data_IF_935064843254
#
_entry.id   IF_935064843254
#
_cell.length_a   1.000
_cell.length_b   1.000
_cell.length_c   1.000
_cell.angle_alpha   90.00
_cell.angle_beta   90.00
_cell.angle_gamma   90.00
#
_symmetry.space_group_name_H-M   'P 1'
#
loop_
_entity.id
_entity.type
_entity.pdbx_description
1 polymer ?
#
# COMPACT_ATOMS: atom_id res chain seq x y z
N UNK A 1 0.75 -20.49 -8.48
CA UNK A 1 0.11 -19.20 -8.81
C UNK A 1 0.49 -18.04 -9.04
N UNK A 2 0.49 -17.23 -9.95
CA UNK A 2 0.50 -15.69 -9.71
C UNK A 2 0.19 -15.30 -8.84
N UNK A 3 0.80 -14.37 -8.37
CA UNK A 3 0.20 -12.88 -6.98
C UNK A 3 -0.96 -12.41 -7.72
N UNK A 4 -1.61 -11.83 -7.32
CA UNK A 4 -2.47 -11.03 -7.59
C UNK A 4 -2.52 -9.19 -7.39
N UNK A 5 -2.90 -8.51 -8.51
CA UNK A 5 -1.80 -7.12 -8.82
C UNK A 5 -2.88 -6.26 -8.18
N UNK A 6 -2.39 -5.14 -7.46
CA UNK A 6 -3.29 -4.30 -7.23
C UNK A 6 -2.99 -3.39 -8.31
N UNK A 7 -3.63 -2.65 -9.54
CA UNK A 7 -3.51 -1.39 -9.84
C UNK A 7 -4.19 -0.09 -9.59
N UNK A 8 -3.24 0.80 -8.99
CA UNK A 8 -4.00 2.36 -9.23
C UNK A 8 -3.21 3.62 -9.98
N UNK A 9 -4.51 3.78 -10.21
CA UNK A 9 -3.84 5.54 -10.86
C UNK A 9 -3.77 6.60 -10.25
N UNK A 10 -2.76 7.21 -10.26
CA UNK A 10 -3.11 8.88 -9.27
C UNK A 10 -4.10 9.68 -10.20
N UNK A 11 -3.93 10.66 -9.68
CA UNK A 11 -4.35 12.14 -10.18
C UNK A 11 -3.82 12.72 -11.15
N UNK A 12 -2.48 12.58 -11.30
CA UNK A 12 -1.86 13.11 -12.27
C UNK A 12 -1.63 12.44 -13.38
N UNK A 13 -1.75 11.14 -13.28
CA UNK A 13 -1.67 9.97 -14.40
C UNK A 13 -0.83 9.11 -13.85
N UNK A 14 -0.02 9.43 -13.14
CA UNK A 14 1.21 7.76 -13.00
C UNK A 14 0.25 6.56 -12.31
N UNK A 15 0.84 5.57 -13.04
CA UNK A 15 0.69 4.64 -12.68
C UNK A 15 1.69 3.10 -11.46
N UNK A 16 0.65 2.66 -10.84
CA UNK A 16 1.40 2.30 -9.58
C UNK A 16 0.54 0.62 -9.84
N UNK A 17 1.79 -0.34 -10.05
CA UNK A 17 1.68 -1.87 -10.76
C UNK A 17 1.88 -2.55 -9.51
N UNK A 18 1.44 -3.18 -8.60
CA UNK A 18 1.78 -4.06 -7.06
C UNK A 18 1.20 -5.06 -6.66
N UNK A 19 1.71 -5.92 -5.80
CA UNK A 19 0.92 -6.69 -5.61
C UNK A 19 0.21 -6.70 -4.27
N UNK A 20 -1.35 -6.91 -4.10
CA UNK A 20 -1.87 -6.94 -2.74
C UNK A 20 -1.11 -7.00 -1.85
N UNK A 21 -1.23 -6.54 -0.97
CA UNK A 21 -0.79 -6.67 0.44
C UNK A 21 -0.78 -7.78 1.72
N UNK A 22 -1.76 -8.18 1.04
CA UNK A 22 -2.06 -9.75 1.59
C UNK A 22 -1.08 -11.05 0.83
N UNK A 23 -0.74 -10.87 -0.37
CA UNK A 23 0.13 -11.80 -1.16
C UNK A 23 1.88 -11.71 -0.54
N UNK A 24 1.85 -10.24 -0.05
CA UNK A 24 3.51 -10.02 0.03
C UNK A 24 3.88 -9.79 1.18
N UNK A 25 2.48 -9.62 2.50
CA UNK A 25 3.06 -9.30 3.68
C UNK A 25 2.74 -10.75 4.31
N UNK A 26 3.65 -11.41 5.47
CA UNK A 26 3.13 -12.29 6.33
C UNK A 26 3.12 -12.08 7.32
N UNK A 27 1.57 -13.04 8.01
CA UNK A 27 1.41 -12.36 9.05
C UNK A 27 2.15 -12.29 10.31
N UNK A 28 3.55 -12.90 10.16
CA UNK A 28 4.71 -12.93 11.23
C UNK A 28 5.26 -11.04 11.09
N UNK A 29 5.59 -10.53 9.80
CA UNK A 29 5.86 -9.33 9.38
C UNK A 29 5.02 -8.23 9.96
N UNK A 30 3.93 -8.34 9.98
CA UNK A 30 2.81 -7.41 10.20
C UNK A 30 2.88 -7.74 11.94
N UNK A 31 3.11 -9.14 12.52
CA UNK A 31 2.99 -9.04 14.09
C UNK A 31 3.83 -7.96 14.66
N UNK A 32 5.27 -8.56 13.99
CA UNK A 32 6.63 -7.51 14.01
C UNK A 32 6.58 -6.31 14.31
N UNK A 33 6.00 -6.03 13.04
CA UNK A 33 5.82 -4.31 12.79
C UNK A 33 4.69 -3.74 13.71
N UNK A 34 4.12 -4.78 14.05
CA UNK A 34 3.09 -3.79 15.41
C UNK A 34 3.75 -4.12 16.56
N UNK A 35 4.32 -4.91 16.62
CA UNK A 35 5.25 -5.00 18.45
C UNK A 35 6.01 -3.98 18.35
N UNK A 36 7.00 -3.83 17.21
CA UNK A 36 7.71 -2.43 17.36
C UNK A 36 7.52 -1.20 16.71
N UNK A 37 6.31 -0.95 16.24
CA UNK A 37 5.96 0.64 16.09
C UNK A 37 5.17 1.31 17.25
N UNK A 38 5.91 2.81 17.41
CA UNK A 38 5.78 3.07 18.67
C UNK A 38 4.01 3.82 18.68
N UNK A 39 3.60 4.12 17.42
CA UNK A 39 2.59 4.30 16.98
C UNK A 39 2.02 4.12 15.64
N UNK A 40 0.53 4.05 15.01
CA UNK A 40 0.44 3.50 13.64
C UNK A 40 0.88 4.10 12.68
N UNK A 41 1.18 5.60 12.96
CA UNK A 41 1.87 5.83 12.00
C UNK A 41 3.26 5.15 11.46
N UNK A 42 4.06 5.07 12.38
CA UNK A 42 4.94 4.62 12.37
C UNK A 42 5.11 2.93 11.95
N UNK A 43 3.89 2.04 12.54
CA UNK A 43 3.82 0.89 11.76
C UNK A 43 3.10 0.99 10.17
N UNK A 44 2.56 1.84 9.78
CA UNK A 44 2.21 1.96 8.51
C UNK A 44 3.35 2.77 7.65
N UNK A 45 4.45 3.47 7.76
CA UNK A 45 5.41 3.52 7.27
C UNK A 45 6.88 1.79 7.27
N UNK A 46 6.58 1.64 8.01
CA UNK A 46 7.14 0.34 8.30
C UNK A 46 6.85 -0.86 7.16
N UNK A 47 5.45 -0.92 7.38
CA UNK A 47 4.48 -1.85 6.17
C UNK A 47 5.24 -1.58 4.39
N UNK A 48 4.71 -0.18 4.01
CA UNK A 48 5.11 0.03 2.98
C UNK A 48 6.82 0.24 2.41
N UNK A 49 7.57 0.20 3.75
CA UNK A 49 9.00 -0.13 3.48
C UNK A 49 9.15 -1.45 3.19
N UNK A 50 8.33 -2.09 4.00
CA UNK A 50 8.60 -3.81 3.61
C UNK A 50 7.99 -4.78 2.52
N UNK A 51 7.01 -3.81 2.01
CA UNK A 51 5.92 -4.63 0.64
C UNK A 51 6.87 -3.89 -0.67
N UNK A 52 7.66 -2.83 -0.29
CA UNK A 52 8.15 -1.85 -1.87
C UNK A 52 9.65 -2.18 -2.01
N UNK A 53 10.41 -1.97 -3.20
CA UNK A 53 11.43 -1.37 -3.68
C UNK A 53 11.23 -0.52 -2.95
N UNK A 54 12.82 -0.12 -2.99
CA UNK A 54 13.03 1.48 -3.33
C UNK A 54 12.26 2.44 -4.37
N UNK A 55 12.12 1.70 -5.75
CA UNK A 55 11.74 2.40 -6.57
C UNK A 55 10.02 2.62 -6.49
N UNK A 56 9.28 1.94 -6.19
CA UNK A 56 8.34 2.04 -5.92
C UNK A 56 7.64 2.69 -4.49
N UNK A 57 8.47 2.45 -3.10
CA UNK A 57 8.26 3.10 -2.40
C UNK A 57 9.08 4.72 -2.88
N UNK A 58 9.44 5.01 -3.08
CA UNK A 58 9.97 6.65 -3.73
C UNK A 58 8.84 7.26 -4.63
N UNK A 59 8.23 6.24 -5.29
CA UNK A 59 6.79 6.84 -5.89
C UNK A 59 5.54 7.17 -5.17
N UNK A 60 5.25 6.17 -4.21
CA UNK A 60 4.33 6.49 -3.38
C UNK A 60 4.56 7.50 -2.14
N UNK A 61 5.64 8.00 -1.48
CA UNK A 61 6.35 8.78 -0.47
C UNK A 61 5.89 10.23 -1.48
N UNK A 62 6.26 10.33 -3.03
CA UNK A 62 5.62 11.35 -3.65
C UNK A 62 4.47 11.59 -3.75
N UNK A 63 3.63 10.76 -3.31
CA UNK A 63 2.13 10.99 -3.93
C UNK A 63 1.70 12.07 -3.07
N UNK A 64 0.58 12.47 -3.74
CA UNK A 64 -0.60 13.68 -2.44
C UNK A 64 -1.33 12.54 -1.39
N UNK A 65 -1.31 13.46 -0.51
CA UNK A 65 -1.76 12.92 0.47
C UNK A 65 -3.02 12.33 0.23
N UNK A 66 -4.21 13.03 -0.84
CA UNK A 66 -5.25 12.32 -1.22
C UNK A 66 -5.18 10.77 -1.85
N UNK A 67 -4.08 11.14 -2.95
CA UNK A 67 -3.80 10.03 -3.68
C UNK A 67 -3.23 8.35 -2.77
N UNK A 68 -2.54 8.92 -1.60
CA UNK A 68 -2.13 8.19 -0.75
C UNK A 68 -2.81 7.17 -0.24
N UNK A 69 -4.08 8.18 0.66
CA UNK A 69 -4.88 7.68 1.76
C UNK A 69 -5.66 6.70 0.65
N UNK A 70 -6.10 6.76 -0.45
CA UNK A 70 -6.82 6.00 -1.39
C UNK A 70 -6.30 4.83 -2.24
N UNK A 71 -4.40 5.15 -2.29
CA UNK A 71 -4.12 4.05 -2.59
C UNK A 71 -3.84 3.24 -1.31
N UNK A 72 -3.43 3.44 -0.10
CA UNK A 72 -3.80 2.75 0.91
C UNK A 72 -4.94 2.04 1.32
N UNK A 73 -6.06 2.46 1.08
CA UNK A 73 -7.22 2.11 1.87
C UNK A 73 -7.34 0.59 0.54
N UNK A 74 -7.01 0.74 -0.77
CA UNK A 74 -7.09 0.00 -1.88
C UNK A 74 -6.49 -1.27 -2.04
N UNK A 75 -5.19 -0.72 -1.28
CA UNK A 75 -4.42 -1.77 -1.29
C UNK A 75 -4.00 -2.70 -0.19
N UNK A 76 -5.20 -2.01 0.79
CA UNK A 76 -5.05 -3.21 2.45
C UNK A 76 -5.93 -3.87 2.34
N UNK A 77 -7.22 -3.43 0.92
CA UNK A 77 -8.62 -4.31 0.79
C UNK A 77 -9.29 -3.35 1.89
N UNK A 78 -9.17 -2.26 2.43
CA UNK A 78 -9.83 -2.18 3.83
C UNK A 78 -11.08 -1.41 3.11
N UNK A 79 -11.41 -1.12 1.53
CA UNK A 79 -12.51 -0.29 0.89
C UNK A 79 -12.66 -1.45 0.06
N UNK A 80 -14.26 -1.66 -0.56
CA UNK A 80 -14.80 -2.06 -1.72
C UNK A 80 -14.59 -1.20 -2.79
N UNK A 81 -13.81 -1.60 -3.89
CA UNK A 81 -12.84 -1.39 -4.81
C UNK A 81 -13.60 0.03 -6.25
N UNK A 82 -14.99 0.15 -5.92
CA UNK A 82 -15.91 0.57 -6.44
C UNK A 82 -15.34 2.49 -5.88
N UNK A 83 -14.45 2.92 -5.95
CA UNK A 83 -14.18 4.04 -6.48
C UNK A 83 -13.66 4.10 -8.05
N UNK A 84 -14.94 3.68 -8.71
CA UNK A 84 -15.21 4.25 -9.89
C UNK A 84 -16.53 3.93 -10.37
N UNK A 85 -17.39 4.25 -10.10
CA UNK A 85 -19.00 4.29 -10.65
C UNK A 85 -19.85 5.78 -10.18
N UNK A 86 -19.21 7.53 -10.92
CA UNK A 86 -20.21 7.88 -11.39
C UNK A 86 -19.62 9.23 -11.79
#
# INVERSE_FOLDING_TARGET
MALEKFHYTTSDGTKIDVHYAKDILKRKQIRKINEEAANPADAEEAMVKAAFDKKTYDIIDNLSIRDYEAFMLGWMEEGNPNVGES
#
